data_IF_239910131171
#
_entry.id   IF_239910131171
#
_cell.length_a   1.000
_cell.length_b   1.000
_cell.length_c   1.000
_cell.angle_alpha   90.00
_cell.angle_beta   90.00
_cell.angle_gamma   90.00
#
_symmetry.space_group_name_H-M   'P 1'
#
loop_
_entity.id
_entity.type
_entity.pdbx_description
1 polymer ?
#
# COMPACT_ATOMS: atom_id res chain seq x y z
N UNK A 1 -41.59 -9.57 38.00
CA UNK A 1 -41.42 -10.35 37.11
C UNK A 1 -41.10 -9.53 35.67
N UNK A 2 -40.21 -9.14 35.41
CA UNK A 2 -38.89 -9.44 34.78
C UNK A 2 -38.67 -8.42 33.44
N UNK A 3 -37.74 -7.91 33.24
CA UNK A 3 -37.23 -6.71 32.22
C UNK A 3 -37.46 -7.65 30.90
N UNK A 4 -37.72 -6.65 29.93
CA UNK A 4 -36.85 -6.97 28.43
C UNK A 4 -36.42 -5.48 27.94
N UNK A 5 -34.91 -6.13 28.13
CA UNK A 5 -34.17 -4.84 27.24
C UNK A 5 -34.13 -4.85 25.90
N UNK A 6 -34.17 -4.08 25.03
CA UNK A 6 -34.55 -3.91 23.77
C UNK A 6 -33.29 -4.47 23.13
N UNK A 7 -33.56 -5.21 22.08
CA UNK A 7 -32.36 -5.99 20.95
C UNK A 7 -32.20 -4.51 20.29
N UNK A 8 -30.91 -4.47 19.70
CA UNK A 8 -30.12 -3.61 18.72
C UNK A 8 -29.84 -4.47 18.02
N UNK A 9 -30.29 -3.91 16.62
CA UNK A 9 -29.54 -4.74 15.36
C UNK A 9 -28.02 -3.40 14.99
N UNK A 10 -27.06 -4.01 15.17
CA UNK A 10 -25.77 -3.48 14.93
C UNK A 10 -25.68 -3.55 13.28
N UNK A 11 -25.61 -2.40 12.70
CA UNK A 11 -26.19 -2.71 11.17
C UNK A 11 -24.47 -1.98 10.79
N UNK A 12 -24.04 -2.89 10.19
CA UNK A 12 -22.66 -2.19 9.25
C UNK A 12 -23.07 -1.15 8.19
N UNK A 13 -22.44 -0.17 8.29
CA UNK A 13 -22.83 0.45 7.47
C UNK A 13 -22.57 0.70 5.69
N UNK A 14 -23.20 0.14 4.73
CA UNK A 14 -22.90 -0.14 3.34
C UNK A 14 -23.00 1.80 3.24
N UNK A 15 -21.98 1.83 2.17
CA UNK A 15 -22.12 3.54 1.62
C UNK A 15 -23.34 3.49 0.51
N UNK A 16 -24.54 4.04 1.22
CA UNK A 16 -25.46 4.57 0.66
C UNK A 16 -25.78 5.61 1.67
N UNK A 17 -26.06 7.13 1.26
CA UNK A 17 -26.06 8.25 2.18
C UNK A 17 -27.02 8.16 2.97
N UNK A 18 -27.23 7.77 4.23
CA UNK A 18 -28.22 8.51 5.07
C UNK A 18 -27.48 8.95 6.09
N UNK A 19 -27.89 10.05 6.45
CA UNK A 19 -27.75 11.37 6.96
C UNK A 19 -28.24 11.31 8.57
N UNK A 20 -27.92 9.94 9.32
CA UNK A 20 -28.31 10.12 10.66
C UNK A 20 -27.12 9.94 11.62
N UNK A 21 -26.69 10.68 12.31
CA UNK A 21 -25.88 10.46 13.21
C UNK A 21 -24.60 11.49 12.94
N UNK A 22 -24.15 12.09 12.54
CA UNK A 22 -22.92 13.33 13.48
C UNK A 22 -21.71 13.42 13.23
N UNK A 23 -21.12 12.10 11.77
CA UNK A 23 -20.31 12.91 10.81
C UNK A 23 -20.24 12.74 9.27
N UNK A 24 -19.58 14.07 8.82
CA UNK A 24 -19.62 14.29 7.43
C UNK A 24 -18.81 12.95 6.55
N UNK A 25 -19.67 12.12 5.30
CA UNK A 25 -18.66 11.17 4.95
C UNK A 25 -16.90 11.38 4.73
N UNK A 26 -16.92 12.84 4.05
CA UNK A 26 -15.47 13.79 4.00
C UNK A 26 -15.16 13.52 5.31
N UNK A 27 -15.39 13.53 6.80
CA UNK A 27 -14.23 13.18 7.64
C UNK A 27 -14.26 11.85 7.81
N UNK A 28 -15.02 11.20 7.25
CA UNK A 28 -14.87 9.62 7.81
C UNK A 28 -13.39 9.21 6.57
N UNK A 29 -13.62 9.69 5.41
CA UNK A 29 -12.52 9.88 4.45
C UNK A 29 -10.96 10.14 5.08
N UNK A 30 -11.52 11.18 5.12
CA UNK A 30 -9.84 12.22 5.76
C UNK A 30 -9.27 11.26 6.71
N UNK A 31 -10.56 10.60 8.23
CA UNK A 31 -10.04 10.04 9.35
C UNK A 31 -9.35 8.31 8.79
N UNK A 32 -9.99 8.00 8.09
CA UNK A 32 -9.69 6.58 7.37
C UNK A 32 -8.72 6.71 6.73
N UNK A 33 -8.28 7.60 5.73
CA UNK A 33 -6.60 7.79 4.69
C UNK A 33 -5.58 8.22 6.03
N UNK A 34 -6.21 8.69 7.03
CA UNK A 34 -4.93 9.30 7.45
C UNK A 34 -4.67 8.08 8.86
N UNK A 35 -5.56 7.41 9.26
CA UNK A 35 -5.28 6.05 10.10
C UNK A 35 -4.65 4.90 9.31
N UNK A 36 -4.61 5.30 8.10
CA UNK A 36 -4.33 3.84 7.15
C UNK A 36 -2.95 3.74 6.69
N UNK A 37 -3.00 4.93 6.35
CA UNK A 37 -1.55 5.46 5.64
C UNK A 37 -0.62 5.70 6.44
N UNK A 38 0.28 4.84 5.98
CA UNK A 38 1.98 5.04 6.74
C UNK A 38 2.54 5.29 5.49
N UNK A 39 3.47 6.63 5.76
CA UNK A 39 4.36 6.61 4.26
C UNK A 39 5.91 6.73 5.22
N UNK A 40 7.16 6.00 4.29
CA UNK A 40 8.03 6.47 4.88
C UNK A 40 8.75 7.91 5.45
N UNK A 41 9.35 7.91 6.47
CA UNK A 41 9.79 9.45 7.08
C UNK A 41 10.22 10.43 6.40
N UNK A 42 9.86 11.73 5.94
CA UNK A 42 10.05 12.66 5.63
C UNK A 42 9.40 12.39 3.57
N UNK A 43 8.61 11.46 3.50
CA UNK A 43 8.13 11.00 2.02
C UNK A 43 7.11 10.98 1.44
N UNK A 44 6.14 11.36 0.43
CA UNK A 44 5.17 10.65 0.33
C UNK A 44 4.50 10.00 0.31
N UNK A 45 3.32 9.07 0.22
CA UNK A 45 2.93 7.25 0.36
C UNK A 45 3.58 6.89 -1.06
N UNK A 46 4.22 6.02 -0.79
CA UNK A 46 4.98 5.05 -2.08
C UNK A 46 4.06 4.56 -2.71
N UNK A 47 3.80 4.45 -4.27
CA UNK A 47 3.12 3.32 -4.72
C UNK A 47 3.60 2.61 -5.86
N UNK A 48 2.95 1.54 -6.63
CA UNK A 48 3.72 0.80 -7.72
C UNK A 48 3.57 1.85 -9.13
N UNK A 49 4.32 1.88 -9.81
CA UNK A 49 4.62 2.95 -10.66
C UNK A 49 5.15 1.62 -12.15
N UNK A 50 4.14 0.94 -12.60
CA UNK A 50 4.94 -0.06 -13.70
C UNK A 50 4.22 -1.70 -13.40
N UNK A 51 5.00 -2.56 -13.55
CA UNK A 51 4.91 -4.12 -13.81
C UNK A 51 4.86 -4.38 -12.57
N UNK A 52 3.95 -5.48 -11.87
CA UNK A 52 3.99 -6.01 -10.62
C UNK A 52 4.06 -7.53 -10.51
N UNK A 53 4.62 -8.50 -10.32
CA UNK A 53 5.54 -9.47 -10.65
C UNK A 53 5.08 -10.27 -8.93
N UNK A 54 3.82 -10.93 -8.54
CA UNK A 54 3.50 -11.42 -7.44
C UNK A 54 4.62 -12.83 -7.41
N UNK A 55 5.43 -13.08 -6.23
CA UNK A 55 5.87 -14.12 -6.03
C UNK A 55 5.47 -15.08 -5.10
N UNK A 56 4.80 -16.27 -4.75
CA UNK A 56 4.56 -17.12 -3.67
C UNK A 56 5.38 -18.25 -3.18
N UNK A 57 6.08 -18.31 -2.14
CA UNK A 57 6.39 -19.42 -1.42
C UNK A 57 6.11 -19.80 -0.35
N UNK A 58 6.52 -21.28 -0.26
CA UNK A 58 6.11 -22.49 1.15
C UNK A 58 4.47 -22.33 0.74
N UNK A 59 3.67 -22.70 -0.04
CA UNK A 59 2.52 -23.09 -0.05
C UNK A 59 2.23 -24.20 -1.26
N UNK A 60 0.91 -24.61 -1.03
CA UNK A 60 0.91 -25.45 -2.14
C UNK A 60 0.56 -24.88 -3.19
N UNK A 61 0.67 -25.75 -4.29
CA UNK A 61 0.89 -24.82 -5.91
C UNK A 61 -0.28 -24.21 -6.05
N UNK A 62 -1.71 -24.41 -5.70
CA UNK A 62 -2.91 -24.25 -6.64
C UNK A 62 -3.48 -22.73 -5.31
N UNK A 63 -3.08 -23.09 -3.92
CA UNK A 63 -3.06 -21.76 -2.95
C UNK A 63 -2.04 -20.58 -3.39
N UNK A 64 -0.55 -21.21 -3.92
CA UNK A 64 0.09 -20.03 -4.03
C UNK A 64 -0.56 -19.08 -5.40
N UNK A 65 -0.97 -20.20 -5.93
CA UNK A 65 -1.33 -19.71 -7.35
C UNK A 65 -2.31 -18.64 -7.63
N UNK A 66 -3.24 -19.31 -6.79
CA UNK A 66 -4.34 -18.20 -6.22
C UNK A 66 -4.29 -16.75 -5.59
N UNK A 67 -3.42 -16.86 -4.64
CA UNK A 67 -2.96 -15.60 -4.00
C UNK A 67 -2.30 -14.74 -5.18
N UNK A 68 -1.70 -15.08 -5.89
CA UNK A 68 -0.39 -14.36 -6.65
C UNK A 68 -1.34 -13.91 -7.78
N UNK A 69 -2.36 -14.92 -8.67
CA UNK A 69 -3.56 -13.90 -9.24
C UNK A 69 -4.36 -13.14 -8.94
N UNK A 70 -5.30 -13.10 -7.75
CA UNK A 70 -5.79 -12.34 -6.56
C UNK A 70 -5.51 -11.41 -6.45
N UNK A 71 -4.30 -11.36 -6.00
CA UNK A 71 -3.04 -9.42 -5.57
C UNK A 71 -3.13 -8.82 -7.38
N UNK A 72 -2.91 -9.89 -8.47
CA UNK A 72 -2.38 -9.59 -9.37
C UNK A 72 -3.66 -8.67 -10.36
N UNK A 73 -5.09 -9.16 -10.02
CA UNK A 73 -6.48 -8.63 -10.32
C UNK A 73 -6.18 -7.52 -9.78
N UNK A 74 -6.42 -7.35 -8.19
CA UNK A 74 -6.39 -5.93 -7.81
C UNK A 74 -5.62 -4.70 -8.60
N UNK A 75 -4.56 -4.82 -8.45
CA UNK A 75 -3.34 -4.71 -9.23
C UNK A 75 -3.69 -4.02 -10.18
N UNK A 76 -4.31 -4.87 -11.39
CA UNK A 76 -5.01 -4.31 -12.87
C UNK A 76 -5.89 -3.61 -12.58
N UNK A 77 -7.29 -4.11 -11.71
CA UNK A 77 -7.93 -2.95 -11.39
C UNK A 77 -7.50 -1.36 -11.04
N UNK A 78 -6.31 -1.28 -10.55
CA UNK A 78 -5.68 -0.23 -10.42
C UNK A 78 -5.11 0.28 -10.94
N UNK A 79 -4.98 -0.12 -12.31
CA UNK A 79 -4.42 -0.03 -13.70
C UNK A 79 -2.53 0.01 -13.77
N UNK A 80 -2.23 -0.87 -13.10
CA UNK A 80 -0.85 -1.64 -12.89
C UNK A 80 -0.88 -2.87 -13.73
N UNK A 81 0.26 -2.68 -14.39
CA UNK A 81 0.60 -4.25 -15.29
C UNK A 81 0.99 -5.45 -14.36
N UNK A 82 0.27 -6.36 -14.29
CA UNK A 82 0.74 -7.86 -14.22
C UNK A 82 1.81 -8.27 -15.26
N UNK A 83 3.02 -8.54 -14.20
CA UNK A 83 3.71 -9.38 -15.04
C UNK A 83 3.69 -10.83 -15.55
N UNK A 84 4.91 -11.10 -16.45
CA UNK A 84 3.98 -12.10 -17.69
C UNK A 84 4.54 -13.65 -16.80
N UNK A 85 3.73 -14.59 -16.88
CA UNK A 85 4.42 -15.74 -16.23
C UNK A 85 6.14 -16.03 -16.21
N UNK A 86 6.36 -16.05 -14.97
CA UNK A 86 8.01 -16.60 -14.88
C UNK A 86 8.88 -15.26 -14.47
N UNK A 87 8.20 -13.75 -14.60
CA UNK A 87 8.38 -12.55 -14.05
C UNK A 87 9.48 -12.65 -12.63
N UNK A 88 10.24 -11.99 -12.48
CA UNK A 88 10.99 -11.66 -11.15
C UNK A 88 10.44 -11.03 -10.39
N UNK A 89 10.10 -11.58 -9.23
CA UNK A 89 9.31 -11.18 -7.88
C UNK A 89 9.53 -9.68 -7.16
N UNK A 90 9.07 -8.39 -7.89
CA UNK A 90 9.19 -7.30 -6.42
C UNK A 90 7.91 -7.34 -5.84
N UNK A 91 6.72 -8.33 -5.32
CA UNK A 91 6.54 -8.51 -4.70
C UNK A 91 6.40 -10.20 -3.93
N UNK A 92 6.94 -10.51 -2.82
CA UNK A 92 6.85 -11.78 -2.11
C UNK A 92 6.29 -11.99 -0.99
N UNK A 93 5.42 -12.83 -1.44
CA UNK A 93 4.52 -13.84 -0.36
C UNK A 93 5.38 -14.90 -0.02
N UNK A 94 5.31 -15.26 1.81
CA UNK A 94 6.07 -16.33 2.04
C UNK A 94 5.37 -16.62 3.30
N UNK A 95 4.77 -17.74 3.15
CA UNK A 95 3.97 -18.82 4.32
C UNK A 95 5.24 -19.11 5.00
N UNK A 96 4.86 -19.33 6.33
CA UNK A 96 5.74 -20.19 7.21
C UNK A 96 4.90 -20.53 8.62
N UNK A 97 5.40 -21.06 9.60
CA UNK A 97 4.42 -21.81 10.28
C UNK A 97 6.12 -20.84 11.52
N UNK A 98 6.92 -20.39 11.22
CA UNK A 98 8.08 -19.79 12.03
C UNK A 98 8.40 -18.32 11.38
N UNK A 99 7.14 -17.05 11.59
CA UNK A 99 7.20 -16.16 10.77
C UNK A 99 8.40 -15.06 11.85
N UNK A 100 8.89 -15.27 12.69
CA UNK A 100 10.19 -14.33 13.52
C UNK A 100 11.12 -15.17 12.79
N UNK A 101 11.25 -16.34 13.15
CA UNK A 101 12.60 -17.10 12.77
C UNK A 101 13.04 -16.78 11.00
N UNK A 102 12.29 -16.90 10.07
CA UNK A 102 11.62 -16.33 9.05
C UNK A 102 12.68 -14.79 8.35
N UNK A 103 11.79 -14.13 9.51
CA UNK A 103 11.76 -12.50 9.46
C UNK A 103 13.22 -11.97 10.01
N UNK A 104 13.52 -12.48 10.85
CA UNK A 104 14.60 -12.71 11.84
C UNK A 104 16.13 -13.15 10.48
N UNK A 105 15.61 -14.19 9.84
CA UNK A 105 16.88 -14.93 9.34
C UNK A 105 17.09 -14.17 7.56
N UNK A 106 16.17 -13.55 6.98
CA UNK A 106 16.22 -12.15 6.51
C UNK A 106 16.55 -11.54 6.27
N UNK A 107 16.51 -10.06 7.37
CA UNK A 107 16.81 -9.03 7.56
C UNK A 107 18.28 -9.10 8.05
N UNK A 108 18.74 -10.66 8.30
CA UNK A 108 20.07 -10.47 8.82
C UNK A 108 20.98 -10.88 7.75
N UNK A 109 20.70 -11.93 6.50
CA UNK A 109 21.56 -12.06 5.79
C UNK A 109 21.40 -11.51 4.53
N UNK A 110 19.81 -11.04 4.48
CA UNK A 110 19.90 -10.33 3.17
C UNK A 110 19.79 -8.42 3.75
N UNK A 111 20.26 -8.10 4.41
CA UNK A 111 20.09 -6.76 5.04
C UNK A 111 19.80 -5.73 3.83
N UNK A 112 21.00 -5.97 2.78
CA UNK A 112 20.59 -4.89 1.51
C UNK A 112 18.73 -4.89 0.91
N UNK A 113 18.29 -5.58 1.00
CA UNK A 113 16.83 -6.06 0.49
C UNK A 113 15.85 -5.40 1.55
N UNK A 114 16.23 -5.45 2.90
CA UNK A 114 15.59 -4.73 3.87
C UNK A 114 15.89 -2.85 4.15
N UNK A 115 17.45 -2.74 3.80
CA UNK A 115 17.92 -1.24 4.17
C UNK A 115 18.52 -1.10 3.00
N UNK A 116 17.99 -0.69 1.96
CA UNK A 116 19.11 -0.09 1.07
C UNK A 116 20.17 1.01 1.40
N UNK A 117 19.88 1.74 2.08
CA UNK A 117 20.53 2.88 3.21
C UNK A 117 20.95 4.14 2.90
N UNK A 118 19.53 4.91 1.45
CA UNK A 118 19.04 5.96 1.42
C UNK A 118 17.76 6.19 1.87
N UNK A 119 17.81 8.09 2.44
CA UNK A 119 16.73 8.14 3.28
C UNK A 119 15.62 8.37 2.67
N UNK A 120 14.74 7.97 3.60
CA UNK A 120 13.28 7.57 3.60
C UNK A 120 13.01 6.49 2.56
N UNK A 121 13.64 5.22 2.30
CA UNK A 121 13.48 4.26 1.21
C UNK A 121 12.67 3.37 2.03
N UNK A 122 12.51 3.45 3.35
CA UNK A 122 12.31 2.41 4.41
C UNK A 122 11.55 3.09 5.55
N UNK A 123 10.57 2.22 6.10
CA UNK A 123 10.47 3.17 7.84
C UNK A 123 11.47 3.10 8.80
N UNK A 124 12.85 2.81 8.64
CA UNK A 124 13.30 2.72 9.59
C UNK A 124 13.96 1.75 10.56
N UNK A 125 14.98 2.06 11.32
CA UNK A 125 15.02 0.95 12.04
C UNK A 125 14.11 0.54 12.73
N UNK A 126 13.45 0.77 13.68
CA UNK A 126 12.44 0.89 15.01
C UNK A 126 11.35 -0.16 13.74
N UNK A 127 10.56 0.09 12.62
CA UNK A 127 10.05 -0.51 12.28
C UNK A 127 10.22 -1.63 11.51
N UNK A 128 11.60 -1.61 11.34
CA UNK A 128 12.49 -3.16 10.73
C UNK A 128 12.42 -4.08 12.17
N UNK A 129 12.61 -3.67 13.31
CA UNK A 129 12.83 -4.15 14.85
C UNK A 129 10.82 -4.74 14.77
N UNK A 130 10.14 -3.97 14.38
CA UNK A 130 8.83 -4.66 14.86
C UNK A 130 8.31 -5.61 13.65
N UNK A 131 8.45 -5.67 12.59
CA UNK A 131 8.71 -6.20 11.52
C UNK A 131 9.11 -7.89 11.90
N UNK A 132 10.21 -7.67 12.64
CA UNK A 132 11.35 -8.82 13.22
C UNK A 132 10.58 -9.30 14.25
N UNK A 133 10.12 -8.50 15.41
CA UNK A 133 9.78 -9.41 16.97
C UNK A 133 8.24 -9.35 17.13
N UNK A 134 7.55 -8.20 16.51
CA UNK A 134 6.09 -7.91 16.78
C UNK A 134 5.18 -9.08 15.82
N UNK A 135 4.74 -10.36 16.74
CA UNK A 135 3.85 -11.45 16.35
C UNK A 135 2.26 -11.12 15.65
N UNK A 136 2.15 -11.09 14.72
CA UNK A 136 1.52 -10.66 13.81
C UNK A 136 1.00 -12.18 12.62
N UNK A 137 -0.55 -11.96 12.29
CA UNK A 137 -0.87 -13.20 11.21
C UNK A 137 -0.08 -12.53 9.79
N UNK A 138 -0.01 -11.56 9.49
CA UNK A 138 1.15 -11.08 8.58
C UNK A 138 1.52 -10.06 8.61
N UNK A 139 3.02 -10.38 8.27
CA UNK A 139 3.89 -9.23 8.65
C UNK A 139 4.34 -8.69 7.39
N UNK A 140 4.67 -7.13 6.82
CA UNK A 140 5.13 -6.67 5.70
C UNK A 140 5.84 -5.71 5.81
N UNK A 141 6.86 -5.75 4.89
CA UNK A 141 8.22 -4.75 4.69
C UNK A 141 8.14 -4.29 3.31
N UNK A 142 7.53 -3.03 3.12
CA UNK A 142 8.26 -2.08 1.75
C UNK A 142 9.53 -1.40 1.52
N UNK A 143 10.07 -1.43 0.23
CA UNK A 143 10.48 -0.82 0.20
C UNK A 143 10.57 0.23 -1.06
N UNK A 144 10.49 1.92 -0.61
CA UNK A 144 10.68 2.88 -2.07
C UNK A 144 11.51 3.47 -2.80
N UNK A 145 11.71 4.17 -3.64
CA UNK A 145 12.65 4.96 -4.09
C UNK A 145 11.79 6.16 -4.36
N UNK A 146 12.84 7.36 -4.00
CA UNK A 146 12.18 8.53 -4.28
C UNK A 146 12.68 8.85 -6.08
N UNK A 147 11.77 8.48 -7.33
CA UNK A 147 12.00 9.39 -8.33
C UNK A 147 11.68 10.60 -9.18
N UNK A 148 12.62 11.09 -9.97
CA UNK A 148 11.75 12.29 -10.72
C UNK A 148 10.43 11.63 -11.11
N UNK A 149 9.45 12.35 -11.42
CA UNK A 149 7.90 12.30 -11.57
C UNK A 149 7.74 12.35 -13.03
N UNK A 150 8.85 13.03 -14.09
CA UNK A 150 8.48 13.07 -15.36
C UNK A 150 9.18 11.75 -16.03
N UNK A 151 10.54 11.85 -15.68
CA UNK A 151 11.66 10.88 -16.25
C UNK A 151 11.57 9.90 -15.49
N UNK A 152 10.80 9.54 -14.40
CA UNK A 152 11.24 8.06 -13.30
C UNK A 152 12.63 7.74 -13.02
N UNK A 153 13.38 8.98 -13.26
CA UNK A 153 14.75 8.71 -12.72
C UNK A 153 15.08 8.80 -11.24
N UNK A 154 15.94 8.17 -10.93
CA UNK A 154 16.40 7.72 -9.33
C UNK A 154 16.54 9.06 -9.00
N UNK A 155 16.15 9.70 -7.72
CA UNK A 155 16.01 11.16 -7.40
C UNK A 155 17.38 11.09 -6.30
N UNK A 156 17.39 9.51 -5.81
CA UNK A 156 18.14 9.47 -4.64
C UNK A 156 19.71 8.61 -4.76
N UNK A 157 20.51 8.48 -4.08
CA UNK A 157 21.64 7.64 -3.93
C UNK A 157 21.74 6.58 -3.10
N UNK A 158 22.14 5.33 -3.86
CA UNK A 158 22.21 3.96 -3.85
C UNK A 158 23.65 3.68 -3.19
N UNK A 159 23.93 3.24 -1.94
CA UNK A 159 25.44 2.59 -2.18
C UNK A 159 26.28 1.57 -3.17
N UNK A 160 27.03 2.07 -3.81
CA UNK A 160 27.57 1.74 -4.88
C UNK A 160 27.25 2.47 -6.28
N UNK A 161 26.49 3.64 -6.07
CA UNK A 161 26.47 4.55 -7.24
C UNK A 161 27.72 5.27 -7.67
N UNK A 162 27.91 5.18 -8.66
CA UNK A 162 28.73 6.38 -9.54
C UNK A 162 28.85 6.85 -10.71
N UNK A 163 28.28 8.08 -11.24
CA UNK A 163 28.33 8.67 -12.39
C UNK A 163 29.58 8.93 -13.39
N UNK A 164 29.87 7.45 -14.06
CA UNK A 164 30.84 7.25 -14.95
C UNK A 164 32.08 7.38 -15.11
N UNK A 165 33.16 6.91 -15.53
CA UNK A 165 34.27 7.09 -15.73
C UNK A 165 35.01 7.19 -14.25
N UNK A 166 34.82 8.06 -13.69
CA UNK A 166 35.76 8.75 -12.42
C UNK A 166 35.75 7.97 -11.23
N UNK A 167 35.06 6.55 -11.48
CA UNK A 167 35.47 5.71 -9.74
C UNK A 167 36.44 4.82 -10.32
N UNK A 168 37.04 4.50 -11.60
CA UNK A 168 38.41 3.77 -11.93
C UNK A 168 39.42 4.85 -11.36
N UNK A 169 39.92 4.75 -10.03
CA UNK A 169 41.32 5.06 -9.64
C UNK A 169 41.90 6.11 -10.01
N UNK A 170 41.82 7.17 -11.45
CA UNK A 170 42.46 8.36 -11.99
C UNK A 170 42.39 9.49 -11.65
N UNK A 171 43.03 10.03 -10.19
CA UNK A 171 43.08 11.79 -10.32
C UNK A 171 41.82 12.79 -10.23
N UNK A 172 40.67 12.32 -9.33
CA UNK A 172 39.75 13.54 -9.16
C UNK A 172 38.37 12.61 -8.46
N UNK A 173 38.60 12.09 -7.30
CA UNK A 173 37.85 11.59 -6.51
C UNK A 173 36.94 12.94 -6.11
N UNK A 174 36.46 13.11 -6.20
CA UNK A 174 35.42 14.80 -5.39
C UNK A 174 34.39 14.10 -4.87
N UNK A 175 33.82 15.11 -3.78
CA UNK A 175 32.32 14.07 -3.16
C UNK A 175 31.23 14.22 -4.01
N UNK A 176 31.80 15.09 -5.24
CA UNK A 176 30.56 15.29 -6.33
C UNK A 176 30.40 14.23 -7.13
N UNK A 177 30.86 13.68 -7.52
CA UNK A 177 31.06 12.21 -8.65
C UNK A 177 30.46 10.82 -7.87
N UNK A 178 29.72 11.31 -6.51
CA UNK A 178 29.04 9.97 -6.12
C UNK A 178 27.40 11.21 -5.72
N UNK A 179 27.78 12.04 -6.00
CA UNK A 179 26.23 12.91 -5.50
C UNK A 179 24.91 12.40 -6.91
N UNK A 180 24.09 12.40 -6.58
CA UNK A 180 22.91 12.16 -7.37
C UNK A 180 22.69 13.78 -8.14
N UNK A 181 23.22 13.82 -9.20
CA UNK A 181 23.05 15.11 -10.22
C UNK A 181 21.36 15.06 -10.77
N UNK A 182 20.56 15.56 -9.69
CA UNK A 182 18.70 15.61 -10.15
C UNK A 182 18.97 17.52 -10.41
N UNK A 183 18.43 17.43 -11.58
CA UNK A 183 18.36 18.49 -12.15
C UNK A 183 16.98 18.52 -11.75
N UNK A 184 17.12 20.74 -11.28
CA UNK A 184 14.78 21.27 -10.45
C UNK A 184 15.49 21.86 -11.62
N UNK A 185 14.17 21.98 -12.51
CA UNK A 185 13.65 22.97 -13.30
C UNK A 185 12.60 24.14 -12.43
N UNK A 186 11.92 23.62 -11.45
CA UNK A 186 11.06 24.90 -11.05
C UNK A 186 11.05 24.39 -9.54
N UNK A 187 11.38 25.21 -8.57
CA UNK A 187 11.70 25.21 -7.24
C UNK A 187 10.46 26.05 -6.64
N UNK A 188 9.28 24.81 -6.23
CA UNK A 188 8.17 25.31 -5.72
C UNK A 188 7.88 24.77 -4.11
N UNK A 189 7.43 25.35 -3.54
CA UNK A 189 6.72 25.42 -1.68
C UNK A 189 5.63 24.25 -2.11
N UNK A 190 4.85 24.60 -3.11
CA UNK A 190 3.31 23.79 -3.11
C UNK A 190 3.63 22.94 -4.25
N UNK A 191 4.89 22.10 -4.98
CA UNK A 191 4.62 21.24 -5.70
C UNK A 191 6.14 20.70 -5.62
N UNK A 192 6.41 19.08 -5.41
CA UNK A 192 8.05 18.47 -5.69
C UNK A 192 7.88 17.90 -6.93
N UNK A 193 8.98 17.95 -7.49
CA UNK A 193 9.08 17.10 -8.72
C UNK A 193 9.42 15.61 -8.47
N UNK A 194 9.80 15.36 -7.10
CA UNK A 194 10.23 14.17 -6.74
C UNK A 194 9.14 13.62 -6.06
N UNK A 195 8.41 11.81 -6.70
CA UNK A 195 7.23 11.13 -5.89
C UNK A 195 8.59 9.95 -5.65
N UNK A 196 7.36 9.00 -4.60
CA UNK A 196 7.94 7.76 -3.81
C UNK A 196 7.39 7.01 -4.64
N UNK A 197 8.32 5.73 -5.37
CA UNK A 197 7.90 4.42 -5.82
C UNK A 197 8.16 3.16 -5.05
N UNK A 198 7.09 2.52 -5.02
CA UNK A 198 7.67 0.89 -4.43
C UNK A 198 8.33 0.02 -5.37
N UNK A 199 9.46 -0.40 -5.11
CA UNK A 199 10.22 -1.51 -5.87
C UNK A 199 10.26 -2.75 -5.14
N UNK A 200 10.04 -2.95 -4.29
CA UNK A 200 10.13 -4.00 -3.26
C UNK A 200 8.99 -4.47 -1.99
N UNK A 201 7.87 -5.46 -2.72
CA UNK A 201 7.71 -5.65 -0.80
C UNK A 201 7.45 -7.17 -0.66
N UNK A 202 7.86 -7.48 0.68
CA UNK A 202 7.84 -9.19 1.07
C UNK A 202 6.79 -8.82 2.06
N UNK A 203 6.09 -9.75 2.03
CA UNK A 203 4.46 -10.24 2.97
C UNK A 203 5.14 -11.44 3.66
N UNK A 204 5.15 -11.89 5.12
CA UNK A 204 5.55 -13.13 5.81
C UNK A 204 3.96 -13.56 6.42
N UNK A 205 3.29 -14.58 6.02
CA UNK A 205 2.20 -14.83 6.29
C UNK A 205 2.21 -16.10 7.45
N UNK A 206 2.11 -15.82 8.23
CA UNK A 206 2.22 -17.17 9.58
C UNK A 206 1.20 -18.22 9.39
N UNK A 207 1.42 -19.68 9.07
CA UNK A 207 0.23 -20.43 8.38
C UNK A 207 -0.85 -20.73 9.58
N UNK A 208 -0.21 -20.32 10.59
CA UNK A 208 -0.95 -21.00 12.08
C UNK A 208 -1.88 -19.99 12.30
N UNK A 209 -1.91 -18.85 12.55
CA UNK A 209 -2.91 -17.52 12.90
C UNK A 209 -3.76 -17.13 11.42
N UNK A 210 -3.46 -17.92 10.30
CA UNK A 210 -4.55 -17.40 9.44
C UNK A 210 -5.58 -18.20 9.11
N UNK A 211 -5.38 -19.72 9.66
CA UNK A 211 -6.48 -20.72 9.67
C UNK A 211 -7.78 -20.53 9.39
N UNK A 212 -8.24 -19.58 10.17
CA UNK A 212 -9.26 -18.73 10.48
C UNK A 212 -10.43 -18.12 9.55
N UNK A 213 -9.37 -17.84 8.69
CA UNK A 213 -9.68 -16.58 7.04
C UNK A 213 -9.62 -17.42 5.75
N UNK A 214 -10.84 -17.18 5.01
CA UNK A 214 -10.71 -17.95 4.05
C UNK A 214 -9.63 -17.52 3.30
N UNK A 215 -8.66 -18.01 1.73
CA UNK A 215 -7.91 -17.80 0.80
C UNK A 215 -8.50 -16.60 0.50
N UNK A 216 -9.08 -15.99 0.33
CA UNK A 216 -10.09 -14.89 -1.41
C UNK A 216 -9.35 -13.63 0.24
N UNK A 217 -9.76 -13.88 1.45
CA UNK A 217 -9.77 -13.02 2.45
C UNK A 217 -8.42 -12.49 2.77
N UNK A 218 -7.74 -13.72 3.09
CA UNK A 218 -6.13 -13.49 2.71
C UNK A 218 -5.55 -12.61 1.28
N UNK A 219 -6.20 -13.33 0.31
CA UNK A 219 -5.16 -12.38 -0.81
C UNK A 219 -5.89 -10.97 -0.85
N UNK A 220 -7.03 -10.74 -0.64
CA UNK A 220 -6.92 -8.94 -0.50
C UNK A 220 -6.52 -8.39 0.70
N UNK A 221 -6.27 -8.99 1.81
CA UNK A 221 -5.62 -8.60 2.84
C UNK A 221 -4.61 -8.00 2.42
N UNK A 222 -3.47 -9.38 1.59
CA UNK A 222 -2.09 -8.97 1.51
C UNK A 222 -2.34 -7.97 0.22
N UNK A 223 -3.70 -8.31 -0.86
CA UNK A 223 -3.30 -7.11 -2.09
C UNK A 223 -3.28 -5.42 -1.21
N UNK A 224 -4.21 -5.19 -0.27
CA UNK A 224 -4.09 -4.37 1.02
C UNK A 224 -2.82 -3.81 1.29
N UNK A 225 -1.95 -5.05 2.02
CA UNK A 225 -0.54 -4.37 2.55
C UNK A 225 0.65 -4.24 1.48
N UNK A 226 0.37 -4.76 0.27
CA UNK A 226 1.35 -5.05 -1.14
C UNK A 226 1.38 -3.97 -1.42
N UNK A 227 0.19 -3.53 -2.03
CA UNK A 227 0.15 -2.33 -2.99
C UNK A 227 0.03 -0.54 -2.35
N UNK A 228 -0.32 -1.01 -0.94
CA UNK A 228 -0.23 0.43 -0.50
C UNK A 228 0.80 0.35 0.80
N UNK A 229 1.10 1.59 1.35
CA UNK A 229 2.05 1.63 3.03
C UNK A 229 0.81 1.45 4.04
N UNK A 230 0.44 0.59 4.14
CA UNK A 230 -0.56 0.83 5.24
C UNK A 230 0.16 0.65 6.86
N UNK A 231 -0.37 1.11 7.58
CA UNK A 231 -0.18 1.47 9.42
C UNK A 231 -0.40 -0.40 9.60
N UNK A 232 0.65 -0.95 10.09
CA UNK A 232 -0.01 -2.33 10.93
C UNK A 232 -0.10 -2.03 12.98
N UNK A 233 0.08 -0.86 13.04
CA UNK A 233 -0.80 -0.86 13.94
C UNK A 233 -1.86 0.22 14.21
N UNK A 234 -3.03 0.68 12.68
CA UNK A 234 -3.96 1.07 12.13
C UNK A 234 -5.12 0.32 13.30
N UNK A 235 -5.69 1.54 14.01
CA UNK A 235 -7.28 1.33 14.21
C UNK A 235 -8.17 1.31 13.03
N UNK A 236 -8.85 0.35 12.65
CA UNK A 236 -10.12 0.19 11.35
C UNK A 236 -10.91 -0.64 12.04
N UNK A 237 -11.18 -0.58 13.24
CA UNK A 237 -12.20 -1.38 13.78
C UNK A 237 -13.50 -0.02 13.36
N UNK A 238 -13.75 1.09 13.46
CA UNK A 238 -14.87 2.12 12.83
C UNK A 238 -15.18 1.87 11.83
N UNK A 239 -14.59 1.10 10.79
CA UNK A 239 -14.96 0.67 9.43
C UNK A 239 -14.62 -0.57 9.41
N UNK A 240 -15.98 -0.83 7.65
CA UNK A 240 -16.15 -1.73 7.12
C UNK A 240 -14.36 -2.17 6.42
N UNK A 241 -13.76 -2.55 6.36
CA UNK A 241 -12.09 -2.91 5.92
C UNK A 241 -12.09 -4.75 6.13
N UNK A 242 -11.27 -4.84 5.00
CA UNK A 242 -10.34 -5.79 5.23
C UNK A 242 -9.21 -6.12 6.40
N UNK A 243 -8.91 -4.67 6.52
CA UNK A 243 -7.60 -5.01 7.57
C UNK A 243 -8.09 -5.42 8.80
N UNK A 244 -9.77 -5.59 8.98
CA UNK A 244 -10.19 -5.74 10.06
C UNK A 244 -10.14 -7.71 10.20
N UNK A 245 -10.18 -8.24 9.24
CA UNK A 245 -9.87 -9.68 9.24
C UNK A 245 -9.78 -10.95 10.05
N UNK A 246 -9.15 -10.39 10.72
CA UNK A 246 -8.15 -11.46 11.39
C UNK A 246 -8.54 -11.28 12.87
N UNK A 247 -9.46 -10.32 13.64
CA UNK A 247 -10.28 -9.91 14.22
C UNK A 247 -11.93 -10.15 14.35
N UNK A 248 -12.14 -9.84 12.90
CA UNK A 248 -13.87 -10.35 12.62
C UNK A 248 -13.75 -10.49 11.48
N UNK A 249 -13.42 -12.15 11.23
CA UNK A 249 -13.38 -12.98 9.82
C UNK A 249 -14.92 -12.72 9.24
N UNK A 250 -15.87 -12.43 9.69
CA UNK A 250 -17.37 -12.63 9.29
C UNK A 250 -17.79 -11.17 8.75
N UNK A 251 -16.61 -10.14 9.47
CA UNK A 251 -17.09 -8.50 8.81
C UNK A 251 -17.09 -8.24 7.70
N UNK A 252 -16.20 -9.07 6.96
CA UNK A 252 -15.70 -8.50 5.05
C UNK A 252 -15.20 -9.86 4.96
N UNK A 253 -16.03 -9.62 3.61
CA UNK A 253 -15.34 -11.27 3.14
C UNK A 253 -14.41 -11.18 1.99
N UNK A 254 -14.46 -9.71 1.34
CA UNK A 254 -13.52 -9.55 0.33
C UNK A 254 -12.91 -7.75 0.66
N UNK A 255 -12.30 -7.40 -0.29
CA UNK A 255 -12.25 -6.03 -0.43
C UNK A 255 -13.36 -4.88 -0.19
N UNK A 256 -13.73 -4.29 0.55
CA UNK A 256 -14.64 -3.15 0.92
C UNK A 256 -14.86 -2.38 -0.01
N UNK A 257 -15.43 -1.27 0.20
CA UNK A 257 -15.68 -0.12 -0.75
C UNK A 257 -14.71 0.97 0.50
N UNK A 258 -14.64 0.89 1.11
CA UNK A 258 -13.30 1.68 1.93
C UNK A 258 -11.72 1.41 1.06
N UNK A 259 -11.63 0.19 1.43
CA UNK A 259 -9.98 -0.27 1.16
C UNK A 259 -10.09 -0.20 -0.61
N UNK A 260 -11.12 -0.46 -1.83
CA UNK A 260 -11.36 -0.20 -3.14
C UNK A 260 -11.19 1.75 -2.94
N UNK A 261 -11.76 2.27 -2.23
CA UNK A 261 -11.94 4.06 -2.61
C UNK A 261 -10.13 4.57 -2.08
N UNK A 262 -9.98 3.53 -1.33
CA UNK A 262 -8.41 4.08 -0.60
C UNK A 262 -7.30 3.59 -1.68
N UNK A 263 -7.53 2.31 -2.11
CA UNK A 263 -6.91 2.24 -3.11
C UNK A 263 -7.00 2.61 -4.12
N UNK A 264 -7.48 3.22 -4.76
CA UNK A 264 -8.44 3.68 -6.08
C UNK A 264 -7.61 5.08 -5.96
N UNK A 265 -8.06 5.56 -4.82
CA UNK A 265 -7.67 6.93 -4.25
C UNK A 265 -6.33 7.67 -4.42
N UNK A 266 -5.29 6.40 -4.09
CA UNK A 266 -4.22 6.53 -4.02
C UNK A 266 -3.01 6.18 -5.58
N UNK A 267 -3.75 5.52 -6.00
CA UNK A 267 -3.58 5.56 -7.70
C UNK A 267 -3.72 6.14 -8.37
N UNK A 268 -4.86 6.85 -8.28
CA UNK A 268 -5.65 8.42 -8.97
C UNK A 268 -4.80 9.64 -8.34
N UNK A 269 -4.30 9.89 -7.32
CA UNK A 269 -3.64 11.30 -6.62
C UNK A 269 -2.71 11.60 -7.67
N UNK A 270 -2.64 12.99 -7.82
CA UNK A 270 -1.56 13.03 -8.70
C UNK A 270 0.00 13.10 -7.81
N UNK A 271 0.25 12.74 -6.29
CA UNK A 271 1.62 12.51 -5.91
C UNK A 271 2.68 13.53 -5.35
N UNK A 272 2.47 14.79 -6.10
CA UNK A 272 3.51 15.78 -5.97
C UNK A 272 2.87 17.21 -5.21
N UNK A 273 2.19 17.11 -4.63
CA UNK A 273 2.18 18.02 -3.20
C UNK A 273 3.62 17.82 -3.09
N UNK A 274 4.09 18.88 -2.24
CA UNK A 274 5.17 19.01 -1.48
C UNK A 274 5.05 18.92 0.36
N UNK A 275 4.13 19.20 0.55
CA UNK A 275 3.61 19.29 2.10
C UNK A 275 2.50 17.96 2.22
N UNK A 276 3.08 16.93 3.57
CA UNK A 276 2.56 16.04 3.72
C UNK A 276 0.68 15.84 3.95
N UNK A 277 0.39 16.88 4.23
CA UNK A 277 -1.24 17.03 4.55
C UNK A 277 -1.63 17.45 3.25
N UNK A 278 -1.32 18.14 2.48
CA UNK A 278 -1.66 18.18 0.93
C UNK A 278 -1.77 17.15 -0.18
N UNK A 279 -0.42 16.21 0.36
CA UNK A 279 -0.69 14.72 -0.39
C UNK A 279 -1.65 13.71 -0.04
N UNK A 280 -2.05 13.90 1.39
CA UNK A 280 -2.87 13.05 1.89
C UNK A 280 -4.31 13.54 1.67
N UNK A 281 -4.63 14.95 1.52
CA UNK A 281 -5.98 15.54 0.64
C UNK A 281 -5.88 15.37 -0.99
N UNK A 282 -4.65 14.88 -1.80
CA UNK A 282 -4.89 14.52 -3.12
C UNK A 282 -5.10 13.21 -3.25
N UNK A 283 -5.20 12.02 -1.93
CA UNK A 283 -5.57 10.59 -1.89
C UNK A 283 -7.52 10.96 -1.80
N UNK A 284 -7.78 12.00 -0.91
CA UNK A 284 -8.91 12.18 -0.61
C UNK A 284 -9.83 12.80 -1.56
N UNK A 285 -9.15 14.07 -2.26
CA UNK A 285 -9.74 14.52 -3.02
C UNK A 285 -10.49 13.43 -4.29
N UNK A 286 -9.16 12.31 -4.42
CA UNK A 286 -8.96 11.39 -6.15
C UNK A 286 -10.34 10.55 -5.73
N UNK A 287 -10.90 10.35 -4.23
CA UNK A 287 -11.43 9.36 -3.71
C UNK A 287 -12.91 10.02 -3.94
N UNK A 288 -13.47 11.58 -3.39
CA UNK A 288 -14.53 12.48 -4.09
C UNK A 288 -14.66 12.18 -5.52
N UNK A 289 -13.76 12.61 -6.07
CA UNK A 289 -13.90 12.76 -7.72
C UNK A 289 -14.12 11.51 -8.73
N UNK A 290 -13.95 10.36 -7.68
CA UNK A 290 -14.01 8.86 -8.31
C UNK A 290 -15.86 8.58 -8.07
N UNK A 291 -16.24 8.87 -6.31
CA UNK A 291 -17.61 8.80 -6.39
C UNK A 291 -18.36 9.84 -6.91
N UNK A 292 -17.73 10.96 -7.07
CA UNK A 292 -18.73 11.82 -8.23
C UNK A 292 -18.92 11.36 -9.51
N UNK A 293 -17.93 10.63 -10.10
CA UNK A 293 -18.68 10.40 -10.95
C UNK A 293 -19.47 8.80 -11.16
N UNK A 294 -19.67 8.14 -10.58
CA UNK A 294 -20.52 7.01 -10.32
C UNK A 294 -21.45 7.59 -10.39
N UNK A 295 -22.29 8.67 -9.26
CA UNK A 295 -23.49 8.70 -9.08
C UNK A 295 -23.81 9.61 -10.33
N UNK A 296 -23.07 10.65 -11.19
CA UNK A 296 -23.61 10.62 -12.27
C UNK A 296 -23.83 9.77 -13.65
N UNK A 297 -23.05 8.79 -13.74
CA UNK A 297 -23.10 7.67 -14.29
C UNK A 297 -24.58 6.97 -14.19
N UNK A 298 -24.69 6.71 -12.34
CA UNK A 298 -26.12 6.58 -12.17
C UNK A 298 -27.37 7.12 -12.80
N UNK A 299 -27.79 8.12 -12.81
CA UNK A 299 -28.30 9.74 -12.83
C UNK A 299 -28.57 9.79 -14.99
N UNK A 300 -27.20 9.54 -15.09
CA UNK A 300 -27.49 9.84 -16.19
C UNK A 300 -28.40 8.01 -17.81
N UNK A 301 -28.71 6.68 -16.92
CA UNK A 301 -29.33 5.95 -17.55
C UNK A 301 -30.79 5.83 -17.20
N UNK A 302 -31.65 6.47 -16.94
CA UNK A 302 -33.20 6.67 -17.38
C UNK A 302 -33.59 6.31 -18.80
N UNK A 303 -34.29 4.87 -19.00
CA UNK A 303 -34.79 4.38 -20.03
C UNK A 303 -35.91 5.77 -20.63
N UNK A 304 -35.71 6.38 -21.78
CA UNK A 304 -36.43 7.07 -22.60
C UNK A 304 -38.17 6.01 -22.70
N UNK A 305 -38.99 6.04 -21.81
CA UNK A 305 -40.10 5.25 -22.82
C UNK A 305 -40.79 6.24 -23.21
N UNK A 306 -40.26 6.23 -24.63
CA UNK A 306 -41.18 6.82 -26.03
C UNK A 306 -42.55 6.14 -26.15
N UNK A 307 -43.78 7.07 -25.95
CA UNK A 307 -45.21 6.52 -26.72
C UNK A 307 -45.56 6.57 -27.75
#
# INVERSE_FOLDING_TARGET
MAQQAPAQPDVAVELEDVVVTGRSLDTMIRNFVGEVAEPNRGRGLARWDGEICVGVSNLQADAAQYLADRVSTVAEDLGLQPGAPGCAPNILVIATDDAEGIARTLVSERRRAFRMGGAGMDRGGSALEDFVETDRPVRWWQMAVPVDAETGARATRLAGDCNGIKCGGGGGQTVLAFAPSTNVFAASRLRTQFVDNLIRAVVIVDVDQVRDVSILQLADYIAMVSLAQIDPDADTRGYASILNVFNDPDGSASLTNWDQAFLGGLYAAERNAAAQIARRSEIVDAIHDAHGRLREGENGEEPGVED
#
